data_IF_459933520877
#
_entry.id   IF_459933520877
#
_cell.length_a   1.000
_cell.length_b   1.000
_cell.length_c   1.000
_cell.angle_alpha   90.00
_cell.angle_beta   90.00
_cell.angle_gamma   90.00
#
_symmetry.space_group_name_H-M   'P 1'
#
loop_
_entity.id
_entity.type
_entity.pdbx_description
1 polymer ?
#
# COMPACT_ATOMS: atom_id res chain seq x y z
N UNK A 1 -6.41 -44.15 -2.96
CA UNK A 1 -7.98 -43.31 -2.12
C UNK A 1 -6.79 -42.56 -1.95
N UNK A 2 -7.01 -41.07 -2.09
CA UNK A 2 -6.04 -39.92 -1.31
C UNK A 2 -7.01 -40.00 -0.29
N UNK A 3 -6.61 -39.95 0.63
CA UNK A 3 -7.06 -39.71 2.30
C UNK A 3 -6.79 -38.38 2.91
N UNK A 4 -6.21 -37.20 2.01
CA UNK A 4 -5.97 -36.10 2.94
C UNK A 4 -7.22 -35.09 2.62
N UNK A 5 -8.07 -35.00 3.70
CA UNK A 5 -8.99 -34.63 4.07
C UNK A 5 -8.69 -33.76 4.82
N UNK A 6 -9.24 -32.99 6.45
CA UNK A 6 -8.74 -32.03 6.83
C UNK A 6 -7.81 -32.41 7.99
N UNK A 7 -7.23 -33.56 7.74
CA UNK A 7 -5.94 -33.95 8.63
C UNK A 7 -4.85 -34.01 8.09
N UNK A 8 -4.94 -32.88 6.69
CA UNK A 8 -3.78 -32.84 6.06
C UNK A 8 -3.50 -31.21 6.28
N UNK A 9 -4.57 -30.95 7.01
CA UNK A 9 -4.01 -28.94 7.54
C UNK A 9 -3.37 -28.50 8.19
N UNK A 10 -2.20 -28.32 7.63
CA UNK A 10 -0.79 -27.36 8.86
C UNK A 10 -1.53 -26.54 10.09
N UNK A 11 -1.17 -26.61 10.86
CA UNK A 11 -1.29 -25.94 12.12
C UNK A 11 -0.94 -24.51 11.97
N UNK A 12 -2.42 -23.11 11.87
CA UNK A 12 -1.75 -21.92 11.95
C UNK A 12 -0.64 -21.91 12.21
N UNK A 13 0.26 -20.73 11.83
CA UNK A 13 0.76 -20.43 13.06
C UNK A 13 0.58 -19.34 13.73
N UNK A 14 0.50 -18.91 14.69
CA UNK A 14 -0.16 -18.11 15.82
C UNK A 14 0.70 -17.59 16.43
N UNK A 15 2.11 -17.57 16.41
CA UNK A 15 3.01 -16.46 16.85
C UNK A 15 3.13 -14.90 15.19
N UNK A 16 2.69 -14.14 15.37
CA UNK A 16 2.99 -13.31 14.26
C UNK A 16 3.95 -11.89 14.58
N UNK A 17 4.78 -11.89 16.42
CA UNK A 17 5.21 -11.12 16.47
C UNK A 17 6.59 -10.47 15.41
N UNK A 18 7.07 -11.03 15.04
CA UNK A 18 7.83 -11.12 13.59
C UNK A 18 7.67 -10.48 12.98
N UNK A 19 6.09 -11.00 12.19
CA UNK A 19 5.51 -10.28 11.24
C UNK A 19 5.11 -8.63 11.64
N UNK A 20 4.85 -8.22 12.78
CA UNK A 20 4.84 -7.50 13.46
C UNK A 20 5.42 -6.34 13.32
N UNK A 21 6.58 -6.99 13.93
CA UNK A 21 8.04 -6.23 13.77
C UNK A 21 8.29 -5.51 12.68
N UNK A 22 8.24 -6.39 11.43
CA UNK A 22 8.57 -5.78 10.26
C UNK A 22 7.95 -4.66 9.85
N UNK A 23 6.76 -4.76 9.99
CA UNK A 23 5.66 -4.19 9.41
C UNK A 23 5.76 -2.76 10.39
N UNK A 24 6.20 -2.80 11.54
CA UNK A 24 6.47 -1.49 12.13
C UNK A 24 7.60 -0.72 11.73
N UNK A 25 8.83 -1.36 11.56
CA UNK A 25 9.86 -0.70 11.47
C UNK A 25 10.26 -0.41 9.73
N UNK A 26 9.24 -1.09 8.81
CA UNK A 26 8.81 -0.34 7.45
C UNK A 26 8.14 0.71 7.81
N UNK A 27 7.05 0.76 8.51
CA UNK A 27 6.39 1.83 8.63
C UNK A 27 7.40 3.25 9.30
N UNK A 28 8.29 3.38 10.16
CA UNK A 28 8.74 3.97 10.73
C UNK A 28 10.29 4.09 9.15
N UNK A 29 10.44 3.62 8.73
CA UNK A 29 11.43 3.65 7.21
C UNK A 29 10.97 4.76 6.60
N UNK A 30 9.43 4.15 6.24
CA UNK A 30 8.78 5.48 5.00
C UNK A 30 8.64 6.98 5.64
N UNK A 31 8.08 6.69 7.49
CA UNK A 31 8.32 7.93 7.82
C UNK A 31 9.20 8.38 7.79
N UNK A 32 10.77 7.98 7.65
CA UNK A 32 11.93 8.97 8.28
C UNK A 32 11.93 9.02 6.66
N UNK A 33 11.94 8.19 5.47
CA UNK A 33 12.37 8.86 4.43
C UNK A 33 11.28 9.80 3.48
N UNK A 34 10.42 9.85 3.77
CA UNK A 34 9.00 10.51 2.97
C UNK A 34 8.62 11.39 3.91
N UNK A 35 9.28 11.84 4.90
CA UNK A 35 8.97 13.11 5.56
C UNK A 35 10.04 14.09 5.70
N UNK A 36 11.16 13.65 5.31
CA UNK A 36 12.13 14.16 4.47
C UNK A 36 11.82 15.78 3.79
N UNK A 37 12.68 16.95 3.66
CA UNK A 37 12.45 17.69 2.32
C UNK A 37 12.17 17.43 0.96
N UNK A 38 12.83 16.61 0.63
CA UNK A 38 13.13 15.83 -0.80
C UNK A 38 11.78 15.00 -0.72
N UNK A 39 11.91 13.62 0.21
CA UNK A 39 10.58 12.57 0.31
C UNK A 39 9.19 14.00 0.56
N UNK A 40 8.66 14.75 0.65
CA UNK A 40 7.92 15.48 0.66
C UNK A 40 7.54 16.27 -1.14
N UNK A 41 8.60 16.69 -1.22
CA UNK A 41 8.11 16.66 -2.87
C UNK A 41 7.73 15.79 -3.81
N UNK A 42 8.55 14.67 -3.46
CA UNK A 42 8.27 13.26 -4.25
C UNK A 42 6.95 12.66 -4.02
N UNK A 43 5.96 12.65 -2.38
CA UNK A 43 4.71 12.68 -2.66
C UNK A 43 4.32 13.84 -3.03
N UNK A 44 3.90 14.78 -3.20
CA UNK A 44 3.36 15.79 -3.16
C UNK A 44 3.58 15.67 -5.43
N UNK A 45 4.62 15.65 -6.19
CA UNK A 45 4.55 14.86 -7.19
C UNK A 45 3.89 13.39 -8.03
N UNK A 46 3.98 12.59 -6.46
CA UNK A 46 3.24 11.20 -6.92
C UNK A 46 1.72 11.01 -7.01
N UNK A 47 1.01 12.18 -5.88
CA UNK A 47 -0.15 12.23 -5.90
C UNK A 47 -0.64 13.04 -7.32
N UNK A 48 0.19 14.14 -7.71
CA UNK A 48 -0.63 15.18 -8.76
C UNK A 48 -0.44 14.26 -9.97
N UNK A 49 0.86 13.24 -9.98
CA UNK A 49 0.90 12.55 -11.46
C UNK A 49 -0.15 11.33 -11.34
N UNK A 50 -0.15 10.59 -10.41
CA UNK A 50 -0.97 9.44 -10.21
C UNK A 50 -2.85 9.33 -9.75
N UNK A 51 -2.70 10.13 -8.26
CA UNK A 51 -3.96 10.13 -7.74
C UNK A 51 -5.13 11.22 -8.18
N UNK A 52 -4.49 12.32 -8.87
CA UNK A 52 -5.08 13.72 -8.98
C UNK A 52 -5.45 13.44 -10.46
N UNK A 53 -5.53 12.56 -11.28
CA UNK A 53 -5.55 12.77 -12.99
C UNK A 53 -7.01 12.83 -12.84
N UNK A 54 -7.43 13.50 -13.87
CA UNK A 54 -9.13 13.11 -13.85
C UNK A 54 -9.14 11.69 -14.53
N UNK A 55 -10.44 11.39 -13.76
CA UNK A 55 -10.70 9.81 -14.15
C UNK A 55 -11.78 9.70 -15.13
N UNK A 56 -11.53 8.86 -16.33
CA UNK A 56 -12.96 8.96 -17.08
C UNK A 56 -14.16 8.67 -16.14
N UNK A 57 -15.17 9.99 -16.56
CA UNK A 57 -16.40 9.77 -16.68
C UNK A 57 -17.17 9.22 -17.44
N UNK A 58 -18.03 8.82 -17.63
CA UNK A 58 -19.17 8.46 -18.51
C UNK A 58 -19.44 9.39 -19.26
N UNK A 59 -19.06 9.69 -20.86
CA UNK A 59 -19.23 10.76 -21.41
C UNK A 59 -17.48 11.10 -21.74
N UNK A 60 -16.73 10.98 -21.10
CA UNK A 60 -15.20 11.37 -21.24
C UNK A 60 -14.52 10.18 -22.59
N UNK A 61 -13.67 11.54 -23.13
CA UNK A 61 -12.72 10.64 -24.07
C UNK A 61 -12.51 9.75 -23.68
N UNK A 62 -12.55 8.46 -24.45
CA UNK A 62 -12.14 7.27 -24.06
C UNK A 62 -10.25 7.00 -24.09
N UNK A 63 -9.74 8.38 -24.28
CA UNK A 63 -8.46 8.48 -23.94
C UNK A 63 -7.60 8.10 -22.39
N UNK A 64 -8.73 9.24 -21.81
CA UNK A 64 -9.04 9.14 -19.93
C UNK A 64 -9.11 7.87 -19.39
N UNK A 65 -9.62 6.61 -20.08
CA UNK A 65 -10.50 5.41 -19.08
C UNK A 65 -9.29 3.99 -19.00
N UNK A 66 -7.99 4.71 -18.46
CA UNK A 66 -6.90 3.63 -18.30
C UNK A 66 -7.35 3.15 -16.31
N UNK A 67 -7.61 2.02 -16.52
CA UNK A 67 -7.49 1.32 -15.57
C UNK A 67 -6.42 1.59 -14.67
N UNK A 68 -6.33 2.30 -13.64
CA UNK A 68 -5.07 2.71 -12.62
C UNK A 68 -5.32 2.34 -11.74
N UNK A 69 -6.00 1.11 -11.10
CA UNK A 69 -6.03 1.48 -9.60
C UNK A 69 -5.21 0.97 -8.89
N UNK A 70 -4.14 -0.40 -9.37
CA UNK A 70 -2.73 -0.45 -8.63
C UNK A 70 -1.87 0.40 -8.37
N UNK A 71 -1.77 1.83 -9.10
CA UNK A 71 -0.69 3.10 -9.09
C UNK A 71 -1.47 3.19 -7.82
N UNK A 72 -2.58 3.57 -7.56
CA UNK A 72 -3.32 4.60 -6.61
C UNK A 72 -3.23 3.95 -5.42
N UNK A 73 -3.63 2.37 -5.16
CA UNK A 73 -3.50 1.64 -4.21
C UNK A 73 -1.63 1.70 -3.22
N UNK A 74 -0.50 1.77 -4.35
CA UNK A 74 0.65 1.81 -3.86
C UNK A 74 0.48 3.29 -2.86
N UNK A 75 0.53 4.61 -3.54
CA UNK A 75 0.56 5.65 -3.23
C UNK A 75 -0.43 6.01 -2.05
N UNK A 76 -1.30 5.08 -1.37
CA UNK A 76 -2.37 5.05 -0.43
C UNK A 76 -1.45 4.46 0.81
N UNK A 77 -1.21 3.46 -0.09
CA UNK A 77 -0.29 2.54 1.20
C UNK A 77 0.75 2.82 1.67
N UNK A 78 1.47 3.91 1.01
CA UNK A 78 2.55 4.99 1.46
C UNK A 78 2.28 5.62 2.51
N UNK A 79 1.22 6.50 2.39
CA UNK A 79 0.60 7.45 3.22
C UNK A 79 0.16 6.34 4.27
N UNK A 80 -0.82 5.74 4.12
CA UNK A 80 -0.82 4.94 5.54
C UNK A 80 0.17 4.43 6.18
N UNK A 81 1.45 4.09 5.96
CA UNK A 81 2.66 3.39 6.67
C UNK A 81 2.77 5.13 7.15
N UNK A 82 3.14 5.58 6.79
CA UNK A 82 3.44 7.15 7.33
C UNK A 82 2.48 7.59 8.76
N UNK A 83 1.36 7.77 8.01
CA UNK A 83 0.19 7.96 9.07
C UNK A 83 0.08 7.03 10.32
N UNK A 84 0.00 5.37 10.18
CA UNK A 84 0.56 4.76 11.04
C UNK A 84 2.06 4.61 11.98
N UNK A 85 2.87 5.40 11.27
CA UNK A 85 4.31 5.67 12.17
C UNK A 85 4.27 7.08 12.88
N UNK A 86 3.82 7.50 12.64
CA UNK A 86 2.98 8.75 13.84
C UNK A 86 2.17 8.52 14.36
N UNK A 87 1.08 7.63 14.44
CA UNK A 87 0.17 7.30 15.65
C UNK A 87 0.37 6.17 16.79
N UNK A 88 2.18 5.65 16.55
CA UNK A 88 2.24 4.78 17.63
C UNK A 88 2.99 5.68 18.62
#
# INVERSE_FOLDING_TARGET
>A
MNVDGWAGLESVVTDIRDVDQSVEDLNKLCLRVLSSEDGEKLMKWLRATLLEQPVALPGADPSYAFYREGQNSVIRDLEARINKARKM
#
